data_IF_551943622149
#
_entry.id   IF_551943622149
#
_cell.length_a   1.000
_cell.length_b   1.000
_cell.length_c   1.000
_cell.angle_alpha   90.00
_cell.angle_beta   90.00
_cell.angle_gamma   90.00
#
_symmetry.space_group_name_H-M   'P 1'
#
loop_
_entity.id
_entity.type
_entity.pdbx_description
1 polymer ?
#
# COMPACT_ATOMS: atom_id res chain seq x y z
N UNK A 1 -30.85 24.33 -42.24
CA UNK A 1 -30.18 24.72 -41.26
C UNK A 1 -31.02 23.82 -39.82
N UNK A 2 -29.84 23.17 -39.15
CA UNK A 2 -30.29 22.25 -37.84
C UNK A 2 -29.84 23.05 -36.90
N UNK A 3 -29.89 23.75 -35.80
CA UNK A 3 -29.05 24.05 -34.81
C UNK A 3 -29.14 23.24 -33.79
N UNK A 4 -28.05 22.42 -33.39
CA UNK A 4 -28.08 21.91 -32.58
C UNK A 4 -27.66 22.14 -31.09
N UNK A 5 -28.92 22.65 -30.29
CA UNK A 5 -28.54 23.18 -28.94
C UNK A 5 -28.01 22.32 -28.15
N UNK A 6 -26.48 22.51 -27.67
CA UNK A 6 -26.18 21.40 -26.82
C UNK A 6 -26.91 21.90 -24.98
N UNK A 7 -27.76 20.89 -24.82
CA UNK A 7 -28.15 21.21 -23.08
C UNK A 7 -27.24 20.86 -22.39
N UNK A 8 -26.88 21.71 -21.46
CA UNK A 8 -26.08 22.22 -20.13
C UNK A 8 -26.62 21.64 -19.40
N UNK A 9 -25.98 20.07 -19.18
CA UNK A 9 -26.72 19.73 -18.12
C UNK A 9 -26.11 20.80 -16.57
N UNK A 10 -27.33 20.76 -15.52
CA UNK A 10 -26.78 21.60 -14.75
C UNK A 10 -25.70 20.93 -13.57
N UNK A 11 -24.68 21.68 -13.31
CA UNK A 11 -23.81 21.02 -12.52
C UNK A 11 -23.86 20.49 -11.56
N UNK A 12 -24.13 19.37 -11.37
CA UNK A 12 -24.63 19.07 -10.05
C UNK A 12 -23.64 19.45 -8.71
N UNK A 13 -23.98 19.73 -7.31
CA UNK A 13 -22.78 19.50 -6.43
C UNK A 13 -22.07 18.36 -6.66
N UNK A 14 -20.58 19.04 -6.35
CA UNK A 14 -19.28 17.72 -5.92
C UNK A 14 -19.38 17.52 -4.87
N UNK A 15 -19.16 16.09 -4.19
CA UNK A 15 -19.28 15.74 -3.07
C UNK A 15 -17.69 15.02 -2.98
N UNK A 16 -16.85 16.12 -2.25
CA UNK A 16 -15.73 16.01 -2.10
C UNK A 16 -15.12 15.27 -0.36
N UNK A 17 -15.31 13.99 -0.32
CA UNK A 17 -14.99 13.26 0.58
C UNK A 17 -13.24 12.86 0.78
N UNK A 18 -12.94 13.81 1.73
CA UNK A 18 -11.15 14.21 2.33
C UNK A 18 -11.35 12.34 3.26
N UNK A 19 -10.33 11.82 2.68
CA UNK A 19 -9.93 10.78 4.48
C UNK A 19 -8.89 11.33 5.33
N UNK A 20 -9.78 11.74 6.17
CA UNK A 20 -9.20 11.93 7.93
C UNK A 20 -8.87 10.77 8.11
N UNK A 21 -7.62 11.43 8.30
CA UNK A 21 -6.43 10.25 8.14
C UNK A 21 -5.72 10.42 9.88
N UNK A 22 -6.94 10.99 10.64
CA UNK A 22 -6.64 11.06 12.36
C UNK A 22 -7.12 10.24 13.17
N UNK A 23 -6.66 8.90 12.40
CA UNK A 23 -7.15 7.83 13.53
C UNK A 23 -5.71 7.48 14.18
N UNK A 24 -5.55 8.50 15.25
CA UNK A 24 -4.43 8.30 16.17
C UNK A 24 -3.48 6.91 16.94
N UNK A 25 -4.35 5.98 16.48
CA UNK A 25 -4.20 4.32 16.77
C UNK A 25 -3.73 4.55 15.60
N UNK A 26 -3.12 4.35 14.76
CA UNK A 26 -2.75 3.52 12.98
C UNK A 26 -1.35 4.63 12.72
N UNK A 27 -0.39 3.91 12.94
CA UNK A 27 0.95 4.15 12.42
C UNK A 27 1.27 3.88 11.46
N UNK A 28 1.11 5.02 10.48
CA UNK A 28 1.54 4.61 9.23
C UNK A 28 2.47 4.64 8.78
N UNK A 29 3.09 3.40 8.29
CA UNK A 29 4.68 3.18 7.60
C UNK A 29 5.09 4.15 6.25
N UNK A 30 6.22 4.91 6.00
CA UNK A 30 6.35 5.50 4.93
C UNK A 30 6.96 4.06 3.61
N UNK A 31 7.41 3.13 4.31
CA UNK A 31 8.25 2.19 3.55
C UNK A 31 7.96 0.49 4.71
N UNK A 32 8.13 -0.38 4.11
CA UNK A 32 8.35 -2.13 4.87
C UNK A 32 9.30 -2.08 5.73
N UNK A 33 10.61 -1.16 5.30
CA UNK A 33 11.97 -1.05 6.24
C UNK A 33 11.80 -0.77 7.60
N UNK A 34 10.68 0.81 7.32
CA UNK A 34 10.31 1.33 8.54
C UNK A 34 9.37 0.49 9.12
N UNK A 35 8.61 -0.09 8.83
CA UNK A 35 7.74 -1.28 10.13
C UNK A 35 8.69 -2.43 10.46
N UNK A 36 9.67 -2.82 9.99
CA UNK A 36 10.48 -3.71 9.86
C UNK A 36 11.37 -3.35 11.36
N UNK A 37 11.95 -1.97 11.47
CA UNK A 37 12.44 -1.59 12.65
C UNK A 37 12.05 -1.18 13.43
N UNK A 38 10.78 -1.06 13.53
CA UNK A 38 9.35 -0.76 14.66
C UNK A 38 9.47 -2.57 15.68
N UNK A 39 9.55 -3.48 14.22
CA UNK A 39 9.54 -4.96 14.76
C UNK A 39 10.67 -5.05 15.74
N UNK A 40 11.77 -4.74 14.98
CA UNK A 40 13.27 -5.06 15.57
C UNK A 40 13.34 -4.45 17.17
N UNK A 41 12.41 -3.46 17.57
CA UNK A 41 12.59 -2.89 18.69
C UNK A 41 11.26 -4.21 20.02
N UNK A 42 10.76 -4.54 19.24
CA UNK A 42 9.89 -5.60 20.03
C UNK A 42 10.36 -6.68 20.87
N UNK A 43 10.35 -6.92 21.77
CA UNK A 43 11.11 -7.75 23.05
C UNK A 43 9.89 -9.02 22.67
N UNK A 44 9.24 -9.56 21.93
CA UNK A 44 7.86 -10.36 22.44
C UNK A 44 8.15 -10.95 20.47
N UNK A 45 9.42 -10.49 19.69
CA UNK A 45 9.61 -10.74 18.43
C UNK A 45 11.18 -11.29 18.90
N UNK A 46 11.16 -12.68 17.57
CA UNK A 46 12.75 -13.06 17.96
C UNK A 46 13.33 -12.14 16.51
N UNK A 47 14.67 -12.61 16.80
CA UNK A 47 15.46 -11.56 16.32
C UNK A 47 15.94 -12.51 14.79
N UNK A 48 15.92 -14.05 14.85
CA UNK A 48 15.78 -14.77 13.73
C UNK A 48 14.22 -14.79 12.55
N UNK A 49 13.32 -13.88 13.31
CA UNK A 49 11.99 -14.22 12.38
C UNK A 49 12.50 -12.51 11.68
N UNK A 50 12.70 -11.84 12.43
CA UNK A 50 13.35 -10.36 11.99
C UNK A 50 14.23 -10.62 10.75
N UNK A 51 15.55 -11.48 11.00
CA UNK A 51 16.50 -11.41 10.21
C UNK A 51 16.08 -12.21 8.79
N UNK A 52 15.01 -13.04 8.91
CA UNK A 52 14.35 -13.93 7.91
C UNK A 52 13.55 -13.07 7.11
N UNK A 53 12.60 -12.02 7.50
CA UNK A 53 11.99 -11.16 6.90
C UNK A 53 12.87 -10.03 6.21
N UNK A 54 13.70 -9.53 7.03
CA UNK A 54 14.62 -8.71 6.01
C UNK A 54 15.15 -9.76 4.57
N UNK A 55 16.00 -10.96 5.06
CA UNK A 55 16.02 -11.29 3.98
C UNK A 55 14.68 -12.04 2.75
N UNK A 56 13.81 -12.26 3.32
CA UNK A 56 12.69 -11.80 1.88
C UNK A 56 12.49 -11.01 1.27
N UNK A 57 12.35 -9.54 1.65
CA UNK A 57 12.51 -8.52 1.39
C UNK A 57 13.29 -7.88 0.57
N UNK A 58 14.88 -8.50 0.71
CA UNK A 58 15.87 -8.00 -0.01
C UNK A 58 15.84 -8.82 -1.32
N UNK A 59 15.48 -10.38 -1.42
CA UNK A 59 15.14 -10.86 -2.15
C UNK A 59 13.76 -10.75 -3.36
N UNK A 60 12.33 -9.86 -2.80
CA UNK A 60 11.57 -9.25 -3.25
C UNK A 60 12.03 -7.73 -4.14
N UNK A 61 12.83 -6.82 -3.43
CA UNK A 61 13.60 -5.68 -4.05
C UNK A 61 14.67 -6.17 -5.79
N UNK A 62 15.21 -7.31 -5.08
CA UNK A 62 16.17 -7.58 -6.17
C UNK A 62 15.84 -8.52 -7.11
N UNK A 63 14.59 -9.25 -7.19
CA UNK A 63 14.06 -10.00 -8.85
C UNK A 63 12.75 -8.92 -8.95
N UNK A 64 13.04 -8.57 -10.22
CA UNK A 64 12.13 -7.69 -11.30
C UNK A 64 11.26 -7.95 -11.45
N UNK A 65 10.77 -10.15 -11.01
CA UNK A 65 9.76 -10.70 -11.89
C UNK A 65 9.62 -11.67 -11.17
N UNK A 66 8.54 -11.89 -9.59
CA UNK A 66 8.09 -12.55 -8.90
C UNK A 66 6.79 -12.89 -9.64
N UNK A 67 6.71 -14.95 -10.21
CA UNK A 67 5.09 -15.19 -10.57
C UNK A 67 4.69 -15.69 -9.03
N UNK A 68 3.37 -15.23 -9.18
CA UNK A 68 2.90 -15.83 -7.77
C UNK A 68 1.50 -16.06 -8.76
N UNK A 69 1.49 -17.77 -8.27
CA UNK A 69 0.04 -18.87 -8.57
C UNK A 69 -0.45 -19.11 -7.26
N UNK A 70 -1.96 -19.03 -7.24
CA UNK A 70 -2.60 -19.69 -6.16
C UNK A 70 -1.37 -20.05 -4.76
N UNK A 71 -1.19 -18.15 -4.36
CA UNK A 71 -0.69 -18.19 -3.44
C UNK A 71 0.89 -18.45 -3.13
N UNK A 72 1.40 -19.49 -4.34
CA UNK A 72 2.54 -19.97 -4.17
C UNK A 72 3.73 -19.17 -5.21
N UNK A 73 5.27 -18.90 -5.30
CA UNK A 73 5.88 -18.53 -5.92
C UNK A 73 6.77 -19.51 -6.87
N UNK A 74 6.19 -19.12 -8.11
CA UNK A 74 6.09 -20.21 -8.91
C UNK A 74 7.56 -19.56 -9.99
N UNK A 75 8.47 -20.57 -10.58
CA UNK A 75 9.75 -20.29 -11.16
C UNK A 75 9.60 -19.52 -12.82
#
# INVERSE_FOLDING_TARGET
MRFFTKKNKPSGPLLIIKKNTDDDNVKEYKSIEEAIADLENDPNISAEKIAKLRSSLNKLKNKSSIKIQDGEIIK
#
